data_IF_261043520020
#
_entry.id   IF_261043520020
#
_cell.length_a   1.000
_cell.length_b   1.000
_cell.length_c   1.000
_cell.angle_alpha   90.00
_cell.angle_beta   90.00
_cell.angle_gamma   90.00
#
_symmetry.space_group_name_H-M   'P 1'
#
loop_
_entity.id
_entity.type
_entity.pdbx_description
1 polymer ?
#
# COMPACT_ATOMS: atom_id res chain seq x y z
N UNK A 1 9.37 -6.22 -31.13
CA UNK A 1 9.87 -5.52 -30.21
C UNK A 1 9.61 -4.26 -29.95
N UNK A 2 8.26 -4.15 -31.04
CA UNK A 2 7.27 -2.42 -30.93
C UNK A 2 5.84 -2.95 -30.32
N UNK A 3 5.11 -3.75 -30.30
CA UNK A 3 3.89 -4.08 -30.07
C UNK A 3 3.16 -3.99 -28.81
N UNK A 4 4.16 -3.76 -27.81
CA UNK A 4 3.44 -4.20 -26.38
C UNK A 4 4.12 -3.11 -25.75
N UNK A 5 4.63 -1.89 -26.34
CA UNK A 5 4.81 -0.42 -25.87
C UNK A 5 3.47 0.26 -25.85
N UNK A 6 2.69 0.14 -26.44
CA UNK A 6 1.56 0.87 -27.42
C UNK A 6 0.16 1.22 -27.02
N UNK A 7 -0.27 -0.45 -25.84
CA UNK A 7 -1.72 -0.81 -25.81
C UNK A 7 -2.07 -0.53 -24.68
N UNK A 8 -1.67 0.12 -23.32
CA UNK A 8 -2.62 -0.28 -22.26
C UNK A 8 -2.31 1.04 -21.48
N UNK A 9 -3.39 1.72 -22.28
CA UNK A 9 -3.92 2.85 -21.55
C UNK A 9 -4.60 2.94 -19.96
N UNK A 10 -4.70 1.75 -19.17
CA UNK A 10 -4.41 2.18 -18.02
C UNK A 10 -3.98 3.04 -17.18
N UNK A 11 -3.88 4.36 -17.00
CA UNK A 11 -2.68 5.41 -16.58
C UNK A 11 -2.40 5.26 -15.10
N UNK A 12 -2.23 3.88 -14.89
CA UNK A 12 -1.16 3.94 -13.40
C UNK A 12 0.10 4.23 -14.21
N UNK A 13 0.86 5.59 -14.11
CA UNK A 13 2.30 5.77 -14.48
C UNK A 13 3.16 4.42 -14.03
N UNK A 14 3.62 3.77 -15.52
CA UNK A 14 4.52 2.75 -15.20
C UNK A 14 5.38 3.48 -14.25
N UNK A 15 5.21 3.48 -12.72
CA UNK A 15 6.86 4.12 -11.63
C UNK A 15 6.70 3.12 -11.11
N UNK A 16 7.79 2.98 -9.94
CA UNK A 16 7.73 1.91 -8.74
C UNK A 16 7.88 0.53 -9.07
N UNK A 17 7.85 -0.56 -8.38
CA UNK A 17 7.67 -1.96 -8.51
C UNK A 17 6.74 -2.69 -9.10
N UNK A 18 5.47 -2.42 -8.83
CA UNK A 18 4.25 -3.22 -9.36
C UNK A 18 3.76 -3.28 -10.76
N UNK A 19 4.15 -1.98 -11.44
CA UNK A 19 3.46 -1.33 -12.43
C UNK A 19 4.69 -1.20 -13.68
N UNK A 20 5.82 -0.48 -13.29
CA UNK A 20 6.91 -0.95 -13.81
C UNK A 20 7.94 -1.59 -15.01
N UNK A 21 8.61 -1.34 -16.01
CA UNK A 21 9.21 -2.34 -16.58
C UNK A 21 10.49 -2.16 -17.40
N UNK A 22 11.35 -3.06 -17.39
CA UNK A 22 12.19 -2.88 -18.03
C UNK A 22 12.92 -2.54 -16.99
N UNK A 23 14.93 -1.81 -17.19
CA UNK A 23 15.82 -1.18 -16.61
C UNK A 23 14.94 -0.64 -15.42
N UNK A 24 14.14 0.46 -15.51
CA UNK A 24 13.54 0.96 -14.28
C UNK A 24 13.02 0.32 -13.07
N UNK A 25 12.44 -1.00 -13.40
CA UNK A 25 11.80 -1.88 -12.42
C UNK A 25 12.78 -2.93 -11.60
N UNK A 26 14.08 -3.03 -12.33
CA UNK A 26 15.05 -3.79 -12.36
C UNK A 26 15.79 -2.83 -11.27
N UNK A 27 16.26 -1.67 -11.33
CA UNK A 27 17.09 -0.98 -10.31
C UNK A 27 16.00 -0.52 -9.15
N UNK A 28 14.88 -0.32 -9.15
CA UNK A 28 13.89 -0.19 -7.87
C UNK A 28 13.73 -1.37 -7.38
N UNK A 29 13.87 -2.17 -8.01
CA UNK A 29 13.22 -3.42 -7.20
C UNK A 29 14.86 -3.74 -6.35
N UNK A 30 15.69 -3.70 -7.18
CA UNK A 30 17.24 -4.29 -6.48
C UNK A 30 17.50 -3.20 -5.05
N UNK A 31 16.91 -1.94 -5.49
CA UNK A 31 17.11 -0.87 -4.52
C UNK A 31 16.56 -0.98 -3.26
N UNK A 32 15.23 -1.17 -3.54
CA UNK A 32 13.73 -1.79 -1.88
C UNK A 32 14.42 -2.97 -1.45
N UNK A 33 14.59 -3.58 -1.86
CA UNK A 33 15.29 -5.11 -1.77
C UNK A 33 16.36 -4.96 -0.95
N UNK A 34 17.60 -4.12 -1.03
CA UNK A 34 18.65 -4.05 -0.31
C UNK A 34 18.36 -3.42 1.07
N UNK A 35 17.37 -1.95 0.97
CA UNK A 35 17.04 -1.19 1.65
C UNK A 35 16.10 -2.10 2.99
N UNK A 36 14.97 -2.73 2.40
CA UNK A 36 14.65 -3.53 3.33
C UNK A 36 15.16 -4.66 4.18
N UNK A 37 15.97 -5.22 3.80
CA UNK A 37 17.60 -6.32 4.30
C UNK A 37 17.99 -5.23 5.18
N UNK A 38 18.56 -3.79 4.62
CA UNK A 38 19.38 -3.31 5.83
C UNK A 38 18.37 -2.66 7.13
N UNK A 39 17.68 -2.30 6.99
CA UNK A 39 16.08 -2.13 7.77
C UNK A 39 15.54 -3.33 8.87
N UNK A 40 16.69 -4.56 8.64
CA UNK A 40 16.13 -5.59 9.46
C UNK A 40 15.04 -6.74 8.87
N UNK A 41 14.75 -6.44 7.74
CA UNK A 41 13.21 -7.61 6.93
C UNK A 41 14.09 -8.98 7.13
N UNK A 42 13.68 -9.79 8.02
CA UNK A 42 14.03 -11.25 8.25
C UNK A 42 14.96 -10.86 9.63
N UNK A 43 15.42 -9.94 10.30
CA UNK A 43 15.54 -10.19 11.65
C UNK A 43 14.71 -9.70 12.67
N UNK A 44 15.17 -10.02 14.27
CA UNK A 44 14.08 -9.98 15.50
C UNK A 44 13.55 -8.57 15.28
N UNK A 45 13.84 -7.35 14.99
CA UNK A 45 12.93 -6.07 14.79
C UNK A 45 12.32 -6.23 13.84
N UNK A 46 11.90 -6.60 13.04
CA UNK A 46 10.70 -7.08 12.04
C UNK A 46 9.37 -7.79 12.99
N UNK A 47 9.96 -8.77 13.54
CA UNK A 47 9.16 -9.52 14.40
C UNK A 47 9.07 -8.99 15.83
N UNK A 48 9.36 -8.14 15.90
CA UNK A 48 9.15 -7.34 17.33
C UNK A 48 7.87 -6.52 16.82
N UNK A 49 7.99 -5.52 15.91
CA UNK A 49 6.79 -5.17 15.50
C UNK A 49 5.57 -5.47 15.09
N UNK A 50 5.86 -7.03 14.47
CA UNK A 50 4.67 -8.13 13.74
C UNK A 50 4.25 -8.25 15.38
N UNK A 51 4.65 -9.00 16.58
CA UNK A 51 4.20 -9.31 17.61
C UNK A 51 3.72 -8.01 18.79
N UNK A 52 4.42 -6.72 18.42
CA UNK A 52 3.44 -5.27 18.99
C UNK A 52 1.91 -5.09 18.09
N UNK A 53 1.80 -5.31 16.63
CA UNK A 53 0.48 -5.89 16.16
C UNK A 53 -0.13 -6.34 16.40
N UNK A 54 0.37 -7.89 16.22
CA UNK A 54 -0.37 -8.91 17.20
C UNK A 54 -1.14 -8.67 18.36
N UNK A 55 0.08 -8.18 19.40
CA UNK A 55 -0.96 -7.77 21.03
C UNK A 55 -2.41 -6.98 20.54
N UNK A 56 -2.13 -5.74 19.80
CA UNK A 56 -3.13 -4.55 19.25
C UNK A 56 -4.21 -5.78 19.13
N UNK A 57 -3.84 -6.86 17.88
CA UNK A 57 -5.54 -7.45 17.21
C UNK A 57 -5.95 -8.28 18.44
N UNK A 58 -5.28 -8.72 18.95
CA UNK A 58 -5.93 -9.80 19.92
C UNK A 58 -6.98 -8.91 21.00
N UNK A 59 -6.57 -7.52 21.70
CA UNK A 59 -7.21 -6.84 22.32
C UNK A 59 -8.19 -6.16 21.56
N UNK A 60 -8.22 -5.98 19.95
CA UNK A 60 -9.35 -6.07 19.53
C UNK A 60 -10.72 -6.76 19.37
N UNK A 61 -9.75 -8.01 19.79
CA UNK A 61 -10.55 -9.52 19.29
C UNK A 61 -11.46 -9.85 20.80
N UNK A 62 -10.73 -9.17 21.80
CA UNK A 62 -10.89 -9.53 22.90
C UNK A 62 -12.31 -8.68 23.46
N UNK A 63 -12.17 -7.21 22.64
CA UNK A 63 -13.10 -6.73 22.96
C UNK A 63 -14.47 -6.54 22.05
N UNK A 64 -14.68 -7.57 21.47
CA UNK A 64 -16.08 -8.17 20.90
C UNK A 64 -16.74 -9.20 21.62
N UNK A 65 -16.13 -9.40 23.24
CA UNK A 65 -16.66 -10.48 23.48
C UNK A 65 -17.94 -11.17 23.25
N UNK A 66 -17.10 -11.92 22.45
CA UNK A 66 -17.61 -13.26 22.10
C UNK A 66 -18.85 -13.02 21.23
N UNK A 67 -19.13 -11.75 19.81
CA UNK A 67 -19.97 -11.88 19.37
C UNK A 67 -19.52 -11.94 18.20
N UNK A 68 -20.26 -12.70 17.10
CA UNK A 68 -19.42 -12.37 15.12
C UNK A 68 -19.24 -11.33 15.34
N UNK A 69 -17.50 -10.91 14.69
CA UNK A 69 -17.41 -10.08 13.83
C UNK A 69 -16.79 -10.35 12.95
N UNK A 70 -16.65 -9.22 11.77
CA UNK A 70 -15.65 -9.34 10.72
C UNK A 70 -14.43 -8.90 10.76
N UNK A 71 -13.79 -9.96 11.07
CA UNK A 71 -12.43 -9.94 10.90
C UNK A 71 -11.12 -9.69 10.13
N UNK A 72 -11.76 -9.51 8.71
CA UNK A 72 -11.06 -8.71 7.59
C UNK A 72 -10.75 -7.50 7.62
N UNK A 73 -11.51 -6.44 8.46
CA UNK A 73 -11.05 -5.13 8.47
C UNK A 73 -9.91 -5.26 9.39
N UNK A 74 -10.05 -5.42 10.83
CA UNK A 74 -8.97 -5.73 12.19
C UNK A 74 -7.70 -6.38 11.06
N UNK A 75 -7.48 -7.40 10.72
CA UNK A 75 -6.16 -7.64 10.10
C UNK A 75 -5.65 -6.89 9.29
N UNK A 76 -6.90 -6.15 7.95
CA UNK A 76 -6.03 -5.18 7.06
C UNK A 76 -5.35 -3.54 7.54
N UNK A 77 -6.20 -3.68 8.78
CA UNK A 77 -5.38 -2.67 9.44
C UNK A 77 -4.13 -3.05 10.20
N UNK A 78 -4.18 -3.91 10.68
CA UNK A 78 -2.41 -4.42 11.49
C UNK A 78 -1.69 -4.68 10.81
N UNK A 79 -1.84 -5.68 9.43
CA UNK A 79 -1.23 -5.51 8.07
C UNK A 79 -0.77 -4.78 7.71
N UNK A 80 -1.57 -3.12 7.67
CA UNK A 80 -1.11 -1.78 6.94
C UNK A 80 -0.38 -1.18 7.78
N UNK A 81 -0.57 -1.36 9.31
CA UNK A 81 0.34 -0.39 10.49
C UNK A 81 1.61 -1.07 10.74
N UNK A 82 1.56 -2.62 10.13
CA UNK A 82 3.02 -2.92 9.70
C UNK A 82 3.98 -2.79 8.89
N UNK A 83 3.27 -2.37 7.35
CA UNK A 83 3.67 -1.67 6.83
C UNK A 83 3.98 -0.52 7.24
N UNK A 84 3.46 0.23 7.14
CA UNK A 84 4.12 1.62 7.91
C UNK A 84 4.52 2.30 8.31
N UNK A 85 5.19 1.11 9.78
CA UNK A 85 6.34 1.21 10.57
C UNK A 85 7.36 0.96 9.60
N UNK A 86 7.33 0.04 8.49
CA UNK A 86 8.54 0.40 8.23
C UNK A 86 8.91 1.06 6.90
N UNK A 87 7.86 1.63 6.47
CA UNK A 87 7.83 2.76 5.40
C UNK A 87 8.05 4.52 5.75
N UNK A 88 6.96 4.54 7.17
CA UNK A 88 7.05 5.65 7.63
C UNK A 88 7.79 5.70 9.10
N UNK A 89 8.44 4.77 9.35
CA UNK A 89 9.21 4.73 11.13
C UNK A 89 8.07 4.71 12.35
N UNK A 90 6.41 5.08 12.21
CA UNK A 90 5.26 5.37 12.93
C UNK A 90 4.57 4.35 11.99
N UNK A 91 3.68 4.12 13.71
CA UNK A 91 2.21 3.11 13.70
C UNK A 91 1.50 4.52 13.39
N UNK A 92 0.43 4.07 12.90
CA UNK A 92 -0.98 4.63 13.41
C UNK A 92 -1.87 4.16 14.22
N UNK A 93 -2.92 4.78 15.19
CA UNK A 93 -4.00 3.97 15.94
C UNK A 93 -4.90 4.26 14.51
N UNK A 94 -5.88 2.72 15.39
CA UNK A 94 -6.90 2.27 14.34
C UNK A 94 -7.68 3.12 14.25
N UNK A 95 -8.72 4.52 15.37
CA UNK A 95 -9.00 5.03 14.49
C UNK A 95 -8.69 6.41 14.39
N UNK A 96 -7.44 6.28 14.12
CA UNK A 96 -6.80 7.82 13.18
C UNK A 96 -7.72 8.14 11.83
N UNK A 97 -8.73 8.97 11.56
CA UNK A 97 -9.28 9.16 10.04
C UNK A 97 -8.27 9.27 8.82
N UNK A 98 -7.33 9.24 9.14
CA UNK A 98 -6.52 9.29 8.03
C UNK A 98 -5.79 8.17 7.95
N UNK A 99 -5.84 7.53 8.65
CA UNK A 99 -4.92 5.82 8.65
C UNK A 99 -6.44 5.00 8.01
N UNK A 100 -7.39 5.11 8.36
CA UNK A 100 -8.34 4.62 7.90
C UNK A 100 -8.94 5.19 6.53
N UNK A 101 -8.64 6.29 6.21
CA UNK A 101 -9.34 6.49 4.44
C UNK A 101 -8.31 6.07 4.05
N UNK A 102 -6.81 5.15 3.86
CA UNK A 102 -5.55 4.95 3.53
C UNK A 102 -5.90 3.70 3.34
N UNK A 103 -6.46 3.16 4.26
CA UNK A 103 -6.46 1.85 4.17
C UNK A 103 -8.25 1.36 3.59
N UNK A 104 -8.96 2.15 4.05
CA UNK A 104 -10.19 1.87 2.98
C UNK A 104 -9.87 2.29 1.79
N UNK A 105 -9.08 3.09 0.67
CA UNK A 105 -8.98 3.31 -0.28
C UNK A 105 -8.32 2.32 -1.14
N UNK A 106 -6.86 2.02 0.08
CA UNK A 106 -6.46 0.95 -0.43
C UNK A 106 -7.14 -0.46 -0.75
N UNK A 107 -7.72 -0.65 0.29
CA UNK A 107 -8.67 -2.18 0.16
C UNK A 107 -9.67 -1.89 -0.90
N UNK A 108 -10.28 -0.60 -1.25
CA UNK A 108 -11.09 -0.50 -2.11
C UNK A 108 -10.62 -0.62 -4.01
N UNK A 109 -9.47 -0.34 -3.83
CA UNK A 109 -8.19 -0.24 -4.77
C UNK A 109 -8.16 -1.45 -5.70
N UNK A 110 -7.82 -2.22 -4.67
CA UNK A 110 -7.25 -3.55 -4.56
C UNK A 110 -8.74 -4.68 -5.24
N UNK A 111 -9.57 -3.87 -4.94
CA UNK A 111 -11.13 -4.85 -4.67
C UNK A 111 -11.32 -4.59 -6.26
N UNK A 112 -11.34 -3.56 -6.74
CA UNK A 112 -11.84 -3.05 -8.29
C UNK A 112 -11.01 -3.38 -9.02
N UNK A 113 -9.80 -2.95 -8.83
CA UNK A 113 -8.34 -3.77 -9.59
C UNK A 113 -8.55 -4.86 -10.05
N UNK A 114 -9.08 -6.13 -9.09
CA UNK A 114 -9.31 -7.65 -9.20
C UNK A 114 -10.68 -7.51 -10.26
N UNK A 115 -11.89 -6.81 -9.95
CA UNK A 115 -13.14 -7.20 -10.14
C UNK A 115 -12.98 -7.23 -11.72
N UNK A 116 -13.99 -8.44 -12.01
CA UNK A 116 -14.04 -8.94 -13.75
C UNK A 116 -14.38 -7.99 -14.77
N UNK A 117 -14.46 -6.74 -14.49
CA UNK A 117 -14.55 -5.01 -15.60
C UNK A 117 -13.33 -4.89 -15.79
N UNK A 118 -12.45 -4.54 -15.10
CA UNK A 118 -11.49 -4.55 -15.53
C UNK A 118 -10.32 -5.85 -15.50
N UNK A 119 -10.64 -7.04 -15.37
CA UNK A 119 -9.93 -7.98 -15.99
C UNK A 119 -10.22 -8.11 -17.39
N UNK A 120 -11.69 -8.03 -17.98
CA UNK A 120 -12.36 -8.01 -19.22
C UNK A 120 -11.58 -6.93 -19.97
N UNK A 121 -11.47 -5.89 -19.26
CA UNK A 121 -10.60 -4.79 -20.30
C UNK A 121 -9.32 -5.20 -20.30
N UNK A 122 -8.16 -5.69 -19.43
CA UNK A 122 -6.91 -6.25 -19.40
C UNK A 122 -6.63 -6.91 -20.53
N UNK A 123 -7.73 -7.77 -21.05
CA UNK A 123 -8.23 -8.40 -21.92
C UNK A 123 -8.44 -7.88 -23.16
N UNK A 124 -9.20 -6.98 -23.49
CA UNK A 124 -9.70 -6.83 -24.29
C UNK A 124 -9.94 -5.09 -24.27
N UNK A 125 -8.70 -4.41 -24.64
CA UNK A 125 -8.32 -3.25 -24.14
C UNK A 125 -9.08 -2.10 -24.88
N UNK A 126 -9.68 -2.56 -26.44
CA UNK A 126 -10.74 -1.48 -27.16
C UNK A 126 -11.90 -1.80 -26.53
N UNK A 127 -12.66 -2.21 -25.88
CA UNK A 127 -13.67 -2.33 -24.69
C UNK A 127 -14.12 -0.70 -24.25
N UNK A 128 -12.95 0.15 -24.10
CA UNK A 128 -12.43 1.42 -22.82
C UNK A 128 -14.17 1.94 -22.67
N UNK A 129 -14.96 2.22 -23.32
CA UNK A 129 -16.54 3.17 -23.02
C UNK A 129 -17.24 2.64 -22.08
N UNK A 130 -17.34 1.36 -21.48
CA UNK A 130 -18.19 0.92 -20.68
C UNK A 130 -17.57 1.26 -18.80
N UNK A 131 -16.50 1.05 -18.71
CA UNK A 131 -15.70 1.55 -17.20
C UNK A 131 -16.02 2.11 -16.26
N UNK A 132 -17.21 2.61 -15.80
CA UNK A 132 -17.40 3.31 -14.74
C UNK A 132 -16.03 2.99 -13.64
N UNK A 133 -15.67 2.11 -13.33
CA UNK A 133 -14.95 1.89 -12.04
C UNK A 133 -13.60 2.45 -12.77
N UNK A 134 -13.21 2.46 -13.65
CA UNK A 134 -11.58 3.56 -14.04
C UNK A 134 -11.95 5.15 -13.35
N UNK A 135 -12.49 5.88 -13.35
CA UNK A 135 -12.65 6.99 -12.56
C UNK A 135 -12.76 6.51 -11.11
N UNK A 136 -13.17 5.97 -10.77
CA UNK A 136 -13.31 5.91 -9.01
C UNK A 136 -11.85 5.02 -8.91
N UNK A 137 -10.87 4.54 -9.56
CA UNK A 137 -9.52 3.83 -9.33
C UNK A 137 -8.72 5.11 -9.29
N UNK A 138 -8.92 5.99 -10.33
CA UNK A 138 -8.12 6.98 -10.93
C UNK A 138 -8.31 8.13 -9.50
N UNK A 139 -9.45 8.33 -9.19
CA UNK A 139 -9.36 9.71 -8.09
C UNK A 139 -9.11 8.81 -6.65
N UNK A 140 -8.99 7.78 -6.45
CA UNK A 140 -8.94 7.00 -4.90
C UNK A 140 -6.92 7.20 -5.10
N UNK A 141 -6.43 6.76 -6.18
CA UNK A 141 -4.91 6.85 -6.28
C UNK A 141 -3.92 8.25 -6.42
N UNK A 142 -5.27 9.19 -6.77
CA UNK A 142 -4.93 10.75 -7.03
C UNK A 142 -5.19 11.08 -5.51
N UNK A 143 -5.94 10.79 -4.58
CA UNK A 143 -5.85 11.19 -3.46
C UNK A 143 -4.73 10.77 -2.65
N UNK A 144 -4.59 9.52 -2.55
CA UNK A 144 -3.77 8.40 -1.90
C UNK A 144 -2.14 8.91 -1.93
N UNK A 145 -2.14 9.78 -3.43
CA UNK A 145 -0.61 9.88 -3.87
C UNK A 145 -0.36 11.70 -3.17
N UNK A 146 -1.14 12.28 -2.82
CA UNK A 146 -1.47 13.24 -1.59
C UNK A 146 -1.25 12.70 -0.72
N UNK A 147 -2.39 12.11 0.20
CA UNK A 147 -1.68 11.86 1.52
C UNK A 147 -0.88 11.27 1.58
N UNK A 148 0.08 10.51 1.04
CA UNK A 148 1.52 9.92 0.75
C UNK A 148 2.41 10.70 0.70
N UNK A 149 2.45 11.66 0.17
CA UNK A 149 3.24 12.78 0.02
C UNK A 149 3.30 13.88 0.81
N UNK A 150 2.37 14.02 1.76
CA UNK A 150 1.75 14.61 2.54
C UNK A 150 2.88 14.03 4.22
N UNK A 151 2.41 13.20 4.34
CA UNK A 151 3.29 12.46 5.61
C UNK A 151 4.58 12.15 5.22
N UNK A 152 5.39 12.00 3.60
CA UNK A 152 6.82 12.07 3.14
C UNK A 152 7.22 13.37 3.56
N UNK A 153 6.56 14.72 3.42
CA UNK A 153 6.83 15.83 3.79
C UNK A 153 7.30 16.30 5.09
N UNK A 154 6.10 15.56 5.66
CA UNK A 154 6.33 15.97 7.45
C UNK A 154 7.72 15.05 7.58
N UNK A 155 8.12 13.37 7.29
CA UNK A 155 9.16 12.55 7.67
C UNK A 155 10.27 13.43 7.32
N UNK A 156 10.22 14.16 5.40
CA UNK A 156 11.35 14.93 5.27
C UNK A 156 11.84 15.79 6.70
N UNK A 157 10.69 16.68 6.73
CA UNK A 157 10.96 17.62 7.68
C UNK A 157 11.81 17.57 9.14
N UNK A 158 10.99 15.88 9.52
CA UNK A 158 11.59 15.70 10.77
C UNK A 158 12.88 14.64 10.92
N UNK A 159 13.33 14.48 9.61
CA UNK A 159 14.29 13.98 9.04
C UNK A 159 15.57 14.49 9.44
N UNK A 160 15.98 13.57 11.04
CA UNK A 160 17.36 13.49 11.21
C UNK A 160 18.13 12.34 10.61
N UNK A 161 19.71 12.60 10.66
CA UNK A 161 20.70 12.01 9.25
C UNK A 161 21.36 10.91 10.67
N UNK A 162 20.98 11.01 11.99
CA UNK A 162 21.94 10.15 12.57
C UNK A 162 21.07 9.31 13.14
N UNK A 163 19.45 8.71 13.06
CA UNK A 163 18.18 8.38 13.36
C UNK A 163 17.62 8.19 12.07
N UNK A 164 17.74 6.66 11.33
CA UNK A 164 16.74 6.59 10.40
C UNK A 164 15.22 5.89 10.79
N UNK A 165 14.49 6.49 10.69
CA UNK A 165 13.11 5.91 11.75
C UNK A 165 12.51 5.19 10.45
N UNK A 166 12.78 5.47 9.80
CA UNK A 166 12.02 4.49 8.39
C UNK A 166 12.22 4.38 7.05
N UNK A 167 11.92 3.67 5.60
CA UNK A 167 12.21 4.09 4.58
C UNK A 167 12.59 5.26 3.71
N UNK A 168 12.19 6.05 4.69
CA UNK A 168 12.09 7.42 3.47
C UNK A 168 13.44 8.26 3.36
#
# INVERSE_FOLDING_TARGET
>A
KSLVQNRSRFFLCFKGILFANGESWKQMRRFALSTLRDFGMGKRIVEEKILEECSHLLQVFDNQNGKPFDTARPLNFATSNIICSFVYGSRFEYDDPRFVKLVTRANETIQKAGSPQVQIYNMFPWLVGWIKNRQVIKNNSEMSIRDVRDLIQQLKETLNPQMCRGLV
#
